data_IF_602992595780
#
_entry.id   IF_602992595780
#
_cell.length_a   1.000
_cell.length_b   1.000
_cell.length_c   1.000
_cell.angle_alpha   90.00
_cell.angle_beta   90.00
_cell.angle_gamma   90.00
#
_symmetry.space_group_name_H-M   'P 1'
#
loop_
_entity.id
_entity.type
_entity.pdbx_description
1 polymer ?
#
# COMPACT_ATOMS: atom_id res chain seq x y z
N UNK A 1 41.00 16.83 7.58
CA UNK A 1 39.91 17.53 6.47
C UNK A 1 40.40 16.18 5.58
N UNK A 2 38.87 15.94 4.68
CA UNK A 2 38.29 16.55 4.47
C UNK A 2 36.45 15.40 4.83
N UNK A 3 35.87 16.05 5.76
CA UNK A 3 34.74 15.17 5.18
C UNK A 3 34.20 14.42 4.01
N UNK A 4 34.19 12.70 4.06
CA UNK A 4 33.86 12.49 2.71
C UNK A 4 32.66 12.91 2.77
N UNK A 5 31.99 13.22 1.17
CA UNK A 5 30.49 13.71 0.98
C UNK A 5 29.40 12.57 1.37
N UNK A 6 28.58 12.49 1.54
CA UNK A 6 27.77 11.52 2.01
C UNK A 6 26.94 11.39 0.96
N UNK A 7 26.44 10.44 -0.19
CA UNK A 7 26.04 9.94 -0.35
C UNK A 7 24.44 8.94 -0.40
N UNK A 8 23.64 8.79 -1.73
CA UNK A 8 22.44 8.08 -1.51
C UNK A 8 23.45 6.39 -1.59
N UNK A 9 22.80 5.43 -1.39
CA UNK A 9 23.65 4.06 -1.79
C UNK A 9 23.01 3.62 -3.13
N UNK A 10 22.02 4.15 -3.36
CA UNK A 10 21.36 3.64 -4.71
C UNK A 10 21.68 4.88 -5.55
N UNK A 11 20.94 5.78 -5.90
CA UNK A 11 21.11 6.77 -6.55
C UNK A 11 22.67 8.05 -6.64
N UNK A 12 23.39 7.64 -5.71
CA UNK A 12 24.62 8.05 -5.16
C UNK A 12 24.31 9.80 -4.98
N UNK A 13 23.35 10.20 -5.16
CA UNK A 13 23.09 11.58 -5.13
C UNK A 13 23.15 12.47 -3.68
N UNK A 14 23.61 13.14 -3.68
CA UNK A 14 23.99 13.58 -2.33
C UNK A 14 22.76 15.28 -1.96
N UNK A 15 21.96 15.48 -2.52
CA UNK A 15 21.01 16.45 -2.05
C UNK A 15 19.34 15.62 -2.41
N UNK A 16 17.98 15.65 -1.80
CA UNK A 16 17.28 14.66 -2.26
C UNK A 16 16.66 15.26 -3.23
N UNK A 17 16.76 16.34 -4.08
CA UNK A 17 16.26 16.79 -5.25
C UNK A 17 17.05 16.17 -6.17
N UNK A 18 18.15 15.92 -6.22
CA UNK A 18 18.67 14.96 -7.10
C UNK A 18 18.37 13.30 -7.22
N UNK A 19 18.18 12.91 -5.90
CA UNK A 19 17.89 11.77 -5.81
C UNK A 19 16.01 11.66 -6.50
N UNK A 20 15.41 12.85 -6.25
CA UNK A 20 13.92 12.45 -6.65
C UNK A 20 13.94 12.56 -8.38
N UNK A 21 15.10 13.56 -9.14
CA UNK A 21 14.95 13.21 -10.23
C UNK A 21 15.49 11.80 -11.00
N UNK A 22 16.55 11.58 -10.06
CA UNK A 22 16.67 9.82 -10.69
C UNK A 22 15.84 8.95 -10.30
N UNK A 23 14.53 8.84 -9.19
CA UNK A 23 13.84 7.87 -9.30
C UNK A 23 12.32 8.25 -10.21
N UNK A 24 12.65 9.46 -10.66
CA UNK A 24 11.32 10.16 -11.83
C UNK A 24 11.73 9.30 -13.40
N UNK A 25 12.96 8.18 -13.38
CA UNK A 25 13.27 8.19 -14.45
C UNK A 25 13.61 6.72 -14.46
N UNK A 26 14.26 5.79 -12.87
CA UNK A 26 14.55 4.75 -12.67
C UNK A 26 13.10 3.79 -11.94
N UNK A 27 12.90 2.92 -12.55
CA UNK A 27 11.88 2.09 -11.68
C UNK A 27 12.89 1.26 -10.39
N UNK A 28 11.78 0.91 -9.19
CA UNK A 28 12.48 0.82 -7.96
C UNK A 28 12.96 -0.87 -8.43
N UNK A 29 11.82 -1.35 -9.31
CA UNK A 29 12.39 -2.93 -9.55
C UNK A 29 13.47 -3.45 -10.16
N UNK A 30 13.97 -2.41 -10.95
CA UNK A 30 15.82 -2.40 -11.85
C UNK A 30 16.53 -2.48 -10.26
N UNK A 31 15.92 -2.01 -9.24
CA UNK A 31 17.14 -2.24 -8.11
C UNK A 31 16.88 -3.51 -7.08
N UNK A 32 15.88 -3.68 -6.86
CA UNK A 32 14.99 -5.30 -6.11
C UNK A 32 15.64 -6.22 -7.05
N UNK A 33 16.77 -6.83 -6.75
CA UNK A 33 17.55 -7.81 -7.29
C UNK A 33 17.61 -9.27 -6.54
N UNK A 34 16.95 -9.40 -5.08
CA UNK A 34 17.07 -10.04 -4.29
C UNK A 34 15.63 -10.33 -3.76
N UNK A 35 14.60 -9.84 -4.34
CA UNK A 35 13.07 -9.87 -3.75
C UNK A 35 12.72 -11.36 -4.38
N UNK A 36 12.31 -12.34 -2.99
CA UNK A 36 11.64 -13.54 -3.15
C UNK A 36 10.57 -13.44 -4.09
N UNK A 37 10.09 -14.53 -5.18
CA UNK A 37 8.94 -14.81 -5.71
C UNK A 37 7.99 -15.32 -4.21
N UNK A 38 7.09 -14.58 -4.35
CA UNK A 38 5.82 -14.52 -3.36
C UNK A 38 4.69 -15.04 -4.25
N UNK A 39 4.51 -16.16 -4.39
CA UNK A 39 2.68 -16.61 -4.48
C UNK A 39 1.85 -16.02 -3.19
N UNK A 40 0.79 -15.42 -4.48
CA UNK A 40 0.01 -14.89 -4.06
C UNK A 40 -1.08 -15.78 -4.49
N UNK A 41 -2.33 -16.05 -3.91
CA UNK A 41 -3.17 -16.84 -4.15
C UNK A 41 -4.47 -15.93 -3.45
N UNK A 42 -5.09 -14.85 -4.77
CA UNK A 42 -6.22 -14.18 -4.00
C UNK A 42 -7.67 -15.03 -4.32
N UNK A 43 -8.26 -15.53 -3.23
CA UNK A 43 -9.20 -16.54 -3.19
C UNK A 43 -10.79 -16.07 -3.60
N UNK A 44 -10.44 -14.67 -3.13
CA UNK A 44 -12.20 -14.42 -3.78
C UNK A 44 -11.70 -12.41 -3.93
N UNK A 45 -12.21 -12.07 -4.94
CA UNK A 45 -12.37 -10.51 -5.06
C UNK A 45 -13.70 -10.00 -5.81
N UNK A 46 -13.79 -8.89 -4.80
CA UNK A 46 -15.47 -8.55 -5.56
C UNK A 46 -15.07 -6.55 -5.55
N UNK A 47 -15.25 -6.29 -6.24
CA UNK A 47 -14.91 -5.11 -7.29
C UNK A 47 -16.00 -3.89 -6.60
N UNK A 48 -15.27 -2.90 -5.59
CA UNK A 48 -16.17 -1.80 -4.83
C UNK A 48 -15.74 -0.44 -5.77
N UNK A 49 -16.87 0.45 -5.69
CA UNK A 49 -16.65 1.39 -6.45
C UNK A 49 -15.50 2.13 -5.32
N UNK A 50 -14.81 3.56 -6.22
CA UNK A 50 -13.97 4.18 -5.60
C UNK A 50 -14.18 5.00 -4.83
N UNK A 51 -15.24 5.80 -4.89
CA UNK A 51 -15.61 6.94 -3.28
C UNK A 51 -16.33 6.01 -2.31
N UNK A 52 -16.84 4.90 -2.59
CA UNK A 52 -17.31 3.96 -1.31
C UNK A 52 -16.01 3.48 -0.61
N UNK A 53 -14.97 2.88 -1.68
CA UNK A 53 -14.11 2.12 -0.69
C UNK A 53 -12.60 3.66 -0.03
N UNK A 54 -12.90 4.67 -0.92
CA UNK A 54 -12.33 5.71 -0.03
C UNK A 54 -13.01 5.93 1.77
N UNK A 55 -14.33 6.30 1.52
CA UNK A 55 -14.99 6.50 2.39
C UNK A 55 -14.94 5.16 3.87
N UNK A 56 -14.85 3.87 3.29
CA UNK A 56 -14.80 2.82 4.07
C UNK A 56 -13.14 3.14 4.95
N UNK A 57 -12.40 3.34 3.75
CA UNK A 57 -10.81 3.31 4.46
C UNK A 57 -10.31 4.78 5.73
N UNK A 58 -11.42 5.40 5.40
CA UNK A 58 -11.72 6.60 6.38
C UNK A 58 -12.06 5.88 7.71
N UNK A 59 -13.31 5.47 7.67
CA UNK A 59 -14.20 4.39 8.48
C UNK A 59 -12.97 3.33 9.45
N UNK A 60 -12.73 3.09 8.86
CA UNK A 60 -11.71 1.70 9.18
C UNK A 60 -10.16 1.98 9.93
N UNK A 61 -9.61 3.44 9.29
CA UNK A 61 -9.02 4.11 9.95
C UNK A 61 -9.37 4.63 11.54
N UNK A 62 -10.44 5.36 11.61
CA UNK A 62 -10.55 5.78 12.54
C UNK A 62 -10.98 4.65 13.94
N UNK A 63 -11.19 3.63 13.30
CA UNK A 63 -11.52 2.44 14.28
C UNK A 63 -10.55 1.59 14.38
N UNK A 64 -9.12 1.87 13.68
CA UNK A 64 -7.77 1.18 13.94
C UNK A 64 -7.97 -0.05 13.40
N UNK A 65 -8.58 -0.57 12.39
CA UNK A 65 -8.94 -2.04 11.29
C UNK A 65 -8.68 -1.95 10.25
N UNK A 66 -8.22 -2.77 9.01
CA UNK A 66 -8.03 -2.65 8.01
C UNK A 66 -9.49 -2.41 7.18
N UNK A 67 -9.42 -2.29 6.12
CA UNK A 67 -10.79 -1.43 5.81
C UNK A 67 -11.19 -3.34 4.71
N UNK A 68 -10.54 -3.95 4.76
CA UNK A 68 -10.98 -5.81 4.73
C UNK A 68 -11.30 -5.92 6.32
N UNK A 69 -10.82 -5.97 7.31
CA UNK A 69 -11.55 -6.08 8.17
C UNK A 69 -12.68 -5.36 8.44
N UNK A 70 -12.83 -4.40 8.32
CA UNK A 70 -14.51 -3.48 8.65
C UNK A 70 -15.06 -3.69 7.05
N UNK A 71 -14.98 -4.16 5.84
CA UNK A 71 -15.91 -4.77 4.87
C UNK A 71 -16.61 -6.51 5.57
N UNK A 72 -15.64 -7.16 5.96
CA UNK A 72 -15.98 -8.51 6.06
C UNK A 72 -17.19 -8.29 7.62
N UNK A 73 -16.71 -6.96 8.37
CA UNK A 73 -17.67 -7.36 9.71
C UNK A 73 -18.98 -6.69 8.60
N UNK A 74 -19.21 -5.38 8.41
CA UNK A 74 -20.22 -5.14 7.64
C UNK A 74 -21.01 -6.19 6.89
N UNK A 75 -20.34 -6.61 6.26
CA UNK A 75 -21.04 -7.87 5.26
C UNK A 75 -21.57 -9.21 6.30
N UNK A 76 -21.05 -9.43 7.18
CA UNK A 76 -21.28 -10.20 8.16
C UNK A 76 -23.03 -9.78 8.93
N UNK A 77 -22.32 -8.27 9.34
CA UNK A 77 -23.78 -7.72 10.27
C UNK A 77 -25.09 -7.58 8.93
N UNK A 78 -25.18 -7.30 8.10
CA UNK A 78 -25.78 -7.39 6.92
C UNK A 78 -26.75 -8.52 6.63
N UNK A 79 -25.70 -9.60 6.67
CA UNK A 79 -26.03 -11.33 6.43
C UNK A 79 -27.22 -11.61 7.30
N UNK A 80 -26.87 -11.02 8.65
CA UNK A 80 -27.70 -11.67 9.91
C UNK A 80 -28.89 -10.42 10.15
N UNK A 81 -28.81 -9.53 9.64
CA UNK A 81 -30.40 -8.63 9.75
C UNK A 81 -31.20 -9.30 8.53
N UNK A 82 -30.68 -9.57 7.46
CA UNK A 82 -31.49 -9.91 6.11
C UNK A 82 -31.99 -11.59 6.55
N UNK A 83 -31.61 -12.41 7.09
CA UNK A 83 -31.55 -13.40 7.94
C UNK A 83 -32.94 -13.76 9.00
N UNK A 84 -33.10 -12.56 9.70
CA UNK A 84 -33.64 -11.86 10.82
C UNK A 84 -35.45 -11.23 10.41
N UNK A 85 -35.33 -10.94 8.70
CA UNK A 85 -36.39 -10.77 8.29
C UNK A 85 -37.31 -11.42 7.82
#
# INVERSE_FOLDING_TARGET
MAAGKKVSSISKADTIDIMGEYWDTHDFTEHDTEAPDVDFKVVCAVPVEVDLFSQVEQQAHLRGVSAETLINMWLQQKLIEQQSM
#
